data_IF_239711350195
#
_entry.id   IF_239711350195
#
_cell.length_a   1.000
_cell.length_b   1.000
_cell.length_c   1.000
_cell.angle_alpha   90.00
_cell.angle_beta   90.00
_cell.angle_gamma   90.00
#
_symmetry.space_group_name_H-M   'P 1'
#
loop_
_entity.id
_entity.type
_entity.pdbx_description
1 polymer ?
#
# COMPACT_ATOMS: atom_id res chain seq x y z
N UNK A 1 9.75 4.89 -7.69
CA UNK A 1 8.70 5.47 -8.48
C UNK A 1 8.61 6.33 -9.71
N UNK A 2 8.04 6.10 -10.73
CA UNK A 2 8.08 6.72 -11.87
C UNK A 2 7.95 8.41 -12.25
N UNK A 3 8.54 8.76 -13.15
CA UNK A 3 8.18 10.10 -13.48
C UNK A 3 7.38 10.06 -14.45
N UNK A 4 5.97 10.95 -14.22
CA UNK A 4 5.02 11.50 -15.76
C UNK A 4 5.63 11.64 -16.65
N UNK A 5 6.87 12.78 -16.87
CA UNK A 5 7.14 13.04 -17.94
C UNK A 5 8.64 12.36 -18.76
N UNK A 6 9.02 11.60 -17.56
CA UNK A 6 10.25 10.62 -18.39
C UNK A 6 10.04 9.79 -18.25
N UNK A 7 8.87 8.66 -17.73
CA UNK A 7 8.78 7.43 -17.66
C UNK A 7 7.10 7.28 -18.43
N UNK A 8 7.14 7.72 -19.89
CA UNK A 8 5.69 7.48 -20.17
C UNK A 8 5.27 6.44 -20.16
N UNK A 9 5.34 5.26 -20.33
CA UNK A 9 5.34 3.22 -21.03
C UNK A 9 6.46 2.67 -19.18
N UNK A 10 6.36 1.74 -19.68
CA UNK A 10 6.80 0.64 -18.59
C UNK A 10 8.04 0.57 -19.43
N UNK A 11 8.36 0.32 -20.76
CA UNK A 11 9.66 -0.11 -21.12
C UNK A 11 10.41 0.60 -21.28
N UNK A 12 9.97 2.25 -21.58
CA UNK A 12 11.20 3.28 -21.09
C UNK A 12 11.61 3.70 -19.77
N UNK A 13 10.57 3.23 -19.25
CA UNK A 13 10.87 3.51 -18.00
C UNK A 13 11.72 2.63 -17.38
N UNK A 14 11.61 1.17 -17.47
CA UNK A 14 12.80 -0.14 -17.36
C UNK A 14 13.53 0.09 -18.31
N UNK A 15 13.79 0.56 -19.59
CA UNK A 15 15.62 0.89 -20.10
C UNK A 15 16.03 2.24 -19.42
N UNK A 16 15.20 2.99 -18.88
CA UNK A 16 16.13 4.48 -18.78
C UNK A 16 16.35 4.13 -16.89
N UNK A 17 15.87 3.39 -16.22
CA UNK A 17 15.75 3.23 -14.60
C UNK A 17 16.56 1.88 -14.27
N UNK A 18 16.77 0.51 -15.17
CA UNK A 18 17.45 -0.24 -15.22
C UNK A 18 18.83 0.03 -15.31
N UNK A 19 19.65 -0.04 -14.13
CA UNK A 19 21.29 -0.61 -14.25
C UNK A 19 21.71 -1.22 -15.39
N UNK A 20 23.17 -1.43 -16.01
CA UNK A 20 23.46 -2.17 -16.67
C UNK A 20 24.43 -3.24 -15.59
N UNK A 21 24.40 -2.99 -14.62
CA UNK A 21 25.42 -4.44 -14.20
C UNK A 21 24.37 -4.18 -12.37
N UNK A 22 25.21 -5.06 -11.64
CA UNK A 22 25.18 -5.63 -10.00
C UNK A 22 23.84 -6.51 -10.24
N UNK A 23 23.04 -6.02 -8.95
CA UNK A 23 21.84 -7.25 -8.61
C UNK A 23 20.34 -6.08 -9.36
N UNK A 24 20.75 -5.03 -9.14
CA UNK A 24 19.48 -4.15 -10.11
C UNK A 24 19.03 -3.87 -11.44
N UNK A 25 19.91 -4.96 -12.52
CA UNK A 25 19.39 -5.86 -13.39
C UNK A 25 18.47 -6.57 -13.89
N UNK A 26 17.82 -6.80 -12.57
CA UNK A 26 16.63 -7.67 -12.10
C UNK A 26 15.61 -6.77 -12.20
N UNK A 27 15.72 -5.70 -12.00
CA UNK A 27 14.44 -4.79 -12.23
C UNK A 27 13.35 -5.02 -12.65
N UNK A 28 13.27 -5.40 -14.13
CA UNK A 28 11.69 -5.63 -14.67
C UNK A 28 11.29 -7.20 -13.79
N UNK A 29 12.38 -7.96 -13.75
CA UNK A 29 11.60 -8.70 -12.92
C UNK A 29 10.43 -8.30 -11.44
N UNK A 30 11.20 -7.64 -10.54
CA UNK A 30 10.41 -6.63 -9.49
C UNK A 30 9.08 -5.94 -9.94
N UNK A 31 9.31 -5.22 -10.78
CA UNK A 31 8.69 -4.22 -11.93
C UNK A 31 7.67 -4.74 -11.93
N UNK A 32 7.59 -6.11 -12.80
CA UNK A 32 6.26 -6.77 -12.95
C UNK A 32 5.54 -7.56 -11.96
N UNK A 33 6.24 -7.85 -11.37
CA UNK A 33 5.79 -9.43 -9.84
C UNK A 33 5.17 -7.80 -9.11
N UNK A 34 5.52 -7.02 -8.76
CA UNK A 34 4.75 -5.45 -8.20
C UNK A 34 3.17 -5.24 -8.54
N UNK A 35 3.51 -4.98 -9.97
CA UNK A 35 2.14 -4.82 -10.62
C UNK A 35 0.82 -5.71 -10.94
N UNK A 36 2.01 -7.36 -10.96
CA UNK A 36 1.04 -8.42 -10.77
C UNK A 36 0.25 -8.38 -9.56
N UNK A 37 1.08 -8.01 -8.08
CA UNK A 37 0.48 -8.28 -7.05
C UNK A 37 -0.58 -7.14 -7.03
N UNK A 38 -0.40 -5.93 -7.31
CA UNK A 38 -1.56 -5.18 -7.09
C UNK A 38 -2.89 -5.15 -7.69
N UNK A 39 -2.52 -5.62 -9.31
CA UNK A 39 -3.83 -5.87 -10.16
C UNK A 39 -4.56 -7.49 -10.77
N UNK A 40 -3.55 -8.23 -10.04
CA UNK A 40 -3.38 -9.77 -10.17
C UNK A 40 -4.20 -10.32 -11.66
N UNK A 41 -5.29 -10.78 -12.12
CA UNK A 41 -4.86 -11.16 -13.53
C UNK A 41 -5.56 -9.58 -14.97
N UNK A 42 -6.05 -8.49 -13.86
CA UNK A 42 -5.69 -7.55 -15.30
C UNK A 42 -4.72 -6.85 -15.56
N UNK A 43 -3.88 -7.25 -14.78
CA UNK A 43 -2.12 -6.59 -15.19
C UNK A 43 -2.22 -7.61 -15.89
N UNK A 44 -1.82 -7.19 -17.63
CA UNK A 44 -1.45 -8.38 -18.56
C UNK A 44 -0.16 -7.80 -19.11
N UNK A 45 0.36 -8.53 -20.53
CA UNK A 45 1.09 -7.91 -21.02
C UNK A 45 0.38 -6.61 -22.04
N UNK A 46 -0.54 -7.19 -22.50
CA UNK A 46 -0.91 -5.76 -23.47
C UNK A 46 -1.09 -4.72 -22.85
N UNK A 47 -1.40 -4.66 -21.90
CA UNK A 47 -1.55 -3.10 -21.16
C UNK A 47 -0.39 -2.80 -20.09
N UNK A 48 0.34 -3.23 -20.18
CA UNK A 48 1.84 -3.17 -19.96
C UNK A 48 1.73 -3.53 -18.04
N UNK A 49 0.96 -4.65 -17.92
CA UNK A 49 0.28 -5.31 -16.51
C UNK A 49 0.42 -3.97 -15.57
N UNK A 50 -0.56 -3.30 -16.05
CA UNK A 50 -1.52 -1.83 -15.55
C UNK A 50 -0.59 -0.70 -15.07
N UNK A 51 0.85 -0.90 -15.98
CA UNK A 51 1.64 0.58 -15.37
C UNK A 51 1.49 1.66 -15.72
N UNK A 52 0.43 1.82 -16.45
CA UNK A 52 -0.68 3.05 -16.54
C UNK A 52 -1.39 3.37 -15.50
N UNK A 53 -1.99 2.57 -14.81
CA UNK A 53 -2.91 2.51 -13.52
C UNK A 53 -2.24 3.30 -12.30
N UNK A 54 -0.90 3.30 -12.35
CA UNK A 54 -0.19 3.96 -10.98
C UNK A 54 0.14 5.20 -11.30
N UNK A 55 -0.25 6.25 -10.02
CA UNK A 55 0.26 7.63 -10.08
C UNK A 55 2.02 8.05 -10.32
N UNK A 56 2.30 8.62 -11.59
CA UNK A 56 3.42 9.08 -11.78
C UNK A 56 3.62 9.93 -11.48
N UNK A 57 4.82 10.07 -10.29
CA UNK A 57 5.17 12.02 -9.71
C UNK A 57 5.50 12.78 -11.04
N UNK A 58 5.24 14.21 -10.50
CA UNK A 58 5.84 15.20 -11.01
C UNK A 58 7.21 15.27 -11.15
N UNK A 59 7.81 15.14 -10.43
CA UNK A 59 9.24 15.36 -10.18
C UNK A 59 9.46 14.50 -9.48
N UNK A 60 11.35 14.62 -9.35
CA UNK A 60 11.71 13.26 -8.84
C UNK A 60 11.75 13.95 -6.86
N UNK A 61 11.50 15.03 -6.60
CA UNK A 61 10.65 15.28 -5.20
C UNK A 61 9.58 15.89 -4.91
N UNK A 62 8.52 15.78 -5.89
CA UNK A 62 7.38 16.28 -5.49
C UNK A 62 6.71 14.93 -4.46
N UNK A 63 5.68 15.62 -3.52
CA UNK A 63 5.21 14.84 -2.75
C UNK A 63 5.46 14.09 -1.52
N UNK A 64 6.69 14.76 -1.08
CA UNK A 64 7.33 14.24 0.31
C UNK A 64 6.72 15.06 1.60
N UNK A 65 6.63 14.76 2.75
CA UNK A 65 6.09 14.92 4.02
C UNK A 65 5.86 16.94 3.55
N UNK A 66 7.13 17.63 3.43
CA UNK A 66 7.10 18.93 3.27
C UNK A 66 6.63 19.89 2.20
N UNK A 67 6.37 19.46 1.28
CA UNK A 67 5.27 19.69 0.01
C UNK A 67 4.48 19.78 0.41
N UNK A 68 3.84 18.60 0.83
CA UNK A 68 1.88 18.21 1.07
C UNK A 68 2.04 19.05 2.00
N UNK A 69 2.42 19.32 3.06
CA UNK A 69 1.73 20.35 4.14
C UNK A 69 1.91 21.67 3.77
N UNK A 70 2.87 21.64 2.80
CA UNK A 70 3.02 23.21 2.03
C UNK A 70 1.25 23.58 1.36
N UNK A 71 1.86 22.26 0.33
CA UNK A 71 0.16 22.45 -0.51
C UNK A 71 -1.13 22.28 0.09
N UNK A 72 -0.87 21.57 1.69
CA UNK A 72 -2.25 21.60 2.23
C UNK A 72 -2.70 23.22 2.72
N UNK A 73 -1.47 23.83 3.16
CA UNK A 73 -1.30 25.27 3.30
C UNK A 73 -2.42 26.08 2.58
N UNK A 74 -1.60 25.82 1.17
CA UNK A 74 -2.09 26.90 0.07
C UNK A 74 -3.55 26.43 -0.27
N UNK A 75 -4.53 25.58 -0.11
CA UNK A 75 -5.61 25.18 0.06
C UNK A 75 -5.33 24.28 -1.70
N UNK A 76 -4.47 23.80 -1.45
CA UNK A 76 -4.26 22.61 -3.01
C UNK A 76 -4.67 20.94 -2.40
N UNK A 77 -4.34 20.47 -1.72
CA UNK A 77 -4.66 19.31 -1.21
C UNK A 77 -5.95 19.43 -0.47
N UNK A 78 -7.23 19.00 -0.76
CA UNK A 78 -8.80 18.92 -0.04
C UNK A 78 -8.69 18.06 0.95
N UNK A 79 -8.30 16.82 0.92
CA UNK A 79 -8.51 15.55 2.39
C UNK A 79 -7.27 15.27 2.52
N UNK A 80 -7.10 14.90 3.59
CA UNK A 80 -6.07 14.18 4.50
C UNK A 80 -6.35 12.80 4.98
N UNK A 81 -5.35 11.61 5.29
CA UNK A 81 -6.00 10.48 5.94
C UNK A 81 -4.48 10.49 6.62
N UNK A 82 -4.78 10.48 8.05
CA UNK A 82 -3.79 11.07 9.07
C UNK A 82 -3.85 9.20 9.94
N UNK A 83 -2.77 8.17 9.51
CA UNK A 83 -2.79 7.16 9.96
C UNK A 83 -1.43 6.50 10.80
N UNK A 84 -2.15 6.52 12.06
CA UNK A 84 -1.13 6.27 13.62
C UNK A 84 0.39 7.61 13.20
N UNK A 85 -0.04 8.77 12.69
CA UNK A 85 0.50 9.41 13.04
C UNK A 85 0.42 11.14 13.46
N UNK A 86 0.77 11.69 14.16
CA UNK A 86 0.52 12.99 14.63
C UNK A 86 1.42 14.45 14.24
N UNK A 87 0.81 14.60 13.30
CA UNK A 87 1.72 15.84 12.19
C UNK A 87 1.64 17.28 12.73
N UNK A 88 0.09 17.06 13.86
CA UNK A 88 0.36 18.59 14.36
C UNK A 88 1.50 18.67 15.36
N UNK A 89 1.91 17.45 15.77
CA UNK A 89 3.37 17.66 16.95
C UNK A 89 4.53 17.56 16.02
N UNK A 90 4.80 16.40 15.43
CA UNK A 90 5.78 15.82 14.72
C UNK A 90 6.55 16.50 13.66
N UNK A 91 5.63 17.00 13.09
CA UNK A 91 6.44 17.59 11.91
C UNK A 91 7.01 18.87 11.87
N UNK A 92 7.89 19.35 11.06
CA UNK A 92 9.59 20.18 11.60
C UNK A 92 8.55 21.50 11.93
N UNK A 93 7.42 22.09 11.32
CA UNK A 93 6.56 23.35 11.55
C UNK A 93 5.28 22.99 12.04
N UNK A 94 5.04 22.64 13.51
CA UNK A 94 4.04 22.37 13.92
C UNK A 94 2.48 24.01 13.39
N UNK A 95 3.28 24.82 13.38
CA UNK A 95 1.99 26.09 13.44
C UNK A 95 1.91 25.94 11.94
N UNK A 96 2.62 25.76 10.96
CA UNK A 96 2.33 25.08 9.49
C UNK A 96 1.42 24.10 8.97
N UNK A 97 1.51 23.17 10.03
CA UNK A 97 1.26 21.81 9.70
C UNK A 97 -0.48 22.41 10.40
N UNK A 98 -0.97 22.46 11.41
CA UNK A 98 -1.93 22.80 11.89
C UNK A 98 -3.02 23.60 11.30
N UNK A 99 -2.37 24.90 10.54
CA UNK A 99 -2.77 25.62 9.71
C UNK A 99 -3.29 25.47 8.25
N UNK A 100 -2.33 24.36 7.89
CA UNK A 100 -2.87 23.32 6.83
C UNK A 100 -4.10 22.31 7.13
N UNK A 101 -4.22 21.89 7.92
CA UNK A 101 -5.04 21.05 8.67
C UNK A 101 -6.50 21.23 8.63
N UNK A 102 -6.17 22.63 9.16
CA UNK A 102 -7.52 23.74 8.96
C UNK A 102 -8.01 23.74 8.00
N UNK A 103 -7.38 23.89 6.63
CA UNK A 103 -7.48 24.25 5.67
C UNK A 103 -8.59 23.13 4.75
N UNK A 104 -8.22 22.45 5.18
CA UNK A 104 -8.81 21.29 4.29
C UNK A 104 -9.75 20.87 4.45
N UNK A 105 -10.84 20.40 3.40
CA UNK A 105 -12.21 19.95 3.28
C UNK A 105 -12.28 18.96 4.49
N UNK A 106 -11.66 18.01 4.40
CA UNK A 106 -11.87 16.81 5.31
C UNK A 106 -10.96 16.47 6.01
N UNK A 107 -10.74 15.86 6.98
CA UNK A 107 -9.54 14.85 7.37
C UNK A 107 -10.01 13.56 8.07
N UNK A 108 -9.28 12.90 7.81
CA UNK A 108 -9.67 11.52 8.41
C UNK A 108 -8.38 10.95 9.42
N UNK A 109 -8.63 10.53 10.73
CA UNK A 109 -7.45 10.05 11.83
C UNK A 109 -7.71 9.23 12.03
N UNK A 110 -6.79 8.09 11.98
CA UNK A 110 -7.20 6.55 12.56
C UNK A 110 -6.11 6.78 13.48
N UNK A 111 -6.33 6.38 14.39
CA UNK A 111 -5.58 6.68 16.27
C UNK A 111 -6.17 5.30 17.09
N UNK A 112 -4.87 5.33 17.92
CA UNK A 112 -5.37 4.41 19.61
C UNK A 112 -5.93 5.78 20.19
N UNK A 113 -5.15 6.45 20.31
CA UNK A 113 -5.81 7.67 20.92
C UNK A 113 -6.49 8.98 20.36
N UNK A 114 -7.24 9.71 20.50
CA UNK A 114 -7.39 11.20 20.54
C UNK A 114 -6.07 11.39 20.62
N UNK A 115 -6.01 12.50 19.03
CA UNK A 115 -4.72 13.65 18.95
C UNK A 115 -4.34 15.04 19.21
N UNK A 116 -3.69 15.93 19.18
CA UNK A 116 -3.72 16.92 18.84
C UNK A 116 -3.71 16.95 17.14
N UNK A 117 -3.68 15.93 16.13
CA UNK A 117 -4.51 15.92 14.56
C UNK A 117 -5.33 16.14 14.56
N UNK A 118 -6.08 15.13 15.62
CA UNK A 118 -7.77 14.89 15.28
C UNK A 118 -8.66 16.03 15.86
N UNK A 119 -7.63 16.66 16.93
CA UNK A 119 -8.25 17.82 17.61
C UNK A 119 -7.79 19.11 16.72
N UNK A 120 -7.29 19.40 15.90
CA UNK A 120 -6.60 20.30 15.39
C UNK A 120 -7.22 21.76 15.58
N UNK A 121 -8.62 21.65 15.03
CA UNK A 121 -9.37 22.57 15.02
C UNK A 121 -10.01 22.65 16.82
N UNK A 122 -9.29 22.46 17.79
CA UNK A 122 -9.41 23.12 19.03
C UNK A 122 -8.09 23.90 19.34
N UNK A 123 -7.50 24.39 18.10
CA UNK A 123 -6.24 24.77 18.39
C UNK A 123 -6.11 26.01 19.34
N UNK A 124 -4.99 25.73 20.27
CA UNK A 124 -5.20 26.93 21.88
C UNK A 124 -5.05 28.33 21.21
N UNK A 125 -5.97 29.03 20.98
CA UNK A 125 -6.09 30.42 20.81
C UNK A 125 -6.63 30.78 19.42
N UNK A 126 -7.23 29.51 19.06
CA UNK A 126 -8.21 29.51 17.84
C UNK A 126 -9.75 29.24 18.66
N UNK A 127 -10.57 30.47 17.67
CA UNK A 127 -12.22 29.52 17.71
C UNK A 127 -12.64 28.22 16.81
N UNK A 128 -13.11 27.12 17.39
CA UNK A 128 -13.38 26.40 16.54
C UNK A 128 -14.51 26.21 15.19
N UNK A 129 -14.95 27.39 15.08
CA UNK A 129 -16.17 27.81 14.84
C UNK A 129 -15.40 28.42 13.51
N UNK A 130 -14.63 28.89 13.41
CA UNK A 130 -13.63 29.36 12.31
C UNK A 130 -13.02 28.24 11.24
N UNK A 131 -12.78 26.82 11.85
CA UNK A 131 -12.24 25.72 11.06
C UNK A 131 -13.41 24.93 10.55
N UNK A 132 -13.20 25.06 9.43
CA UNK A 132 -14.19 24.23 8.58
C UNK A 132 -13.91 22.83 8.19
N UNK A 133 -13.00 22.41 8.71
CA UNK A 133 -12.56 20.27 8.27
C UNK A 133 -13.53 19.98 9.07
N UNK A 134 -14.08 18.85 8.27
CA UNK A 134 -14.67 17.66 8.63
C UNK A 134 -13.94 16.63 9.35
N UNK A 135 -13.83 16.72 10.51
CA UNK A 135 -13.20 15.38 10.87
C UNK A 135 -13.39 14.05 11.62
N UNK A 136 -12.86 12.94 10.68
CA UNK A 136 -13.25 11.99 10.71
C UNK A 136 -12.30 10.96 12.35
N UNK A 137 -12.57 10.79 13.24
CA UNK A 137 -11.63 10.32 14.24
C UNK A 137 -12.02 8.64 13.99
N UNK A 138 -11.23 7.49 13.55
CA UNK A 138 -11.37 6.09 13.52
C UNK A 138 -10.78 5.48 14.41
N UNK A 139 -11.44 5.03 15.53
CA UNK A 139 -10.13 4.32 16.69
C UNK A 139 -9.72 2.72 16.37
N UNK A 140 -8.50 2.52 16.25
CA UNK A 140 -7.49 1.88 15.89
C UNK A 140 -6.88 0.91 17.50
N UNK A 141 -6.98 -0.36 16.31
CA UNK A 141 -6.38 -1.64 17.60
C UNK A 141 -5.20 -1.45 17.61
N UNK A 142 -4.38 -1.31 18.73
CA UNK A 142 -2.83 -1.22 19.17
C UNK A 142 -2.27 -2.80 18.66
N UNK A 143 -1.11 -3.13 18.68
CA UNK A 143 -0.07 -3.78 18.52
C UNK A 143 -0.62 -5.65 19.22
N UNK A 144 -1.31 -5.32 20.37
CA UNK A 144 -2.10 -6.49 21.35
C UNK A 144 -3.43 -6.81 20.79
N UNK A 145 -3.78 -6.06 20.23
CA UNK A 145 -5.32 -6.56 19.57
C UNK A 145 -5.40 -6.72 17.86
N UNK A 146 -4.21 -7.11 17.23
CA UNK A 146 -3.96 -7.38 15.85
C UNK A 146 -2.97 -8.46 15.74
N UNK A 147 -3.07 -8.89 14.48
CA UNK A 147 -1.13 -10.02 14.37
C UNK A 147 -1.41 -8.79 13.04
N UNK A 148 -0.32 -9.94 12.65
CA UNK A 148 0.52 -9.36 11.54
C UNK A 148 2.45 -9.50 11.85
N UNK A 149 3.13 -8.91 11.17
CA UNK A 149 4.52 -9.02 11.06
C UNK A 149 5.01 -7.97 10.86
N UNK A 150 6.11 -7.39 11.65
CA UNK A 150 6.77 -6.40 12.19
C UNK A 150 8.03 -6.44 11.92
N UNK A 151 9.10 -5.42 11.10
CA UNK A 151 10.20 -5.77 10.68
C UNK A 151 11.27 -4.69 11.46
N UNK A 152 12.08 -5.14 11.97
CA UNK A 152 13.13 -4.43 13.29
C UNK A 152 14.04 -3.75 13.03
N UNK A 153 14.86 -2.81 13.35
CA UNK A 153 16.47 -2.36 13.05
C UNK A 153 17.21 -3.31 12.56
N UNK A 154 17.19 -4.74 12.83
CA UNK A 154 18.25 -5.73 11.83
C UNK A 154 17.42 -6.14 10.75
N UNK A 155 16.57 -5.84 10.17
CA UNK A 155 15.92 -6.38 9.35
C UNK A 155 15.16 -8.04 9.37
N UNK A 156 14.68 -8.37 10.91
CA UNK A 156 14.51 -9.56 11.40
C UNK A 156 12.73 -9.34 11.34
N UNK A 157 11.82 -10.12 10.55
CA UNK A 157 10.28 -9.88 10.47
C UNK A 157 10.38 -10.77 11.10
N UNK A 158 9.12 -9.88 12.09
CA UNK A 158 8.80 -10.93 13.16
C UNK A 158 7.33 -10.98 13.20
N UNK A 159 6.46 -12.00 13.05
CA UNK A 159 5.42 -12.62 13.26
C UNK A 159 4.85 -12.13 14.46
N UNK A 160 3.42 -11.84 14.73
CA UNK A 160 3.30 -11.55 16.39
C UNK A 160 1.75 -11.64 16.47
N UNK A 161 1.21 -12.97 17.33
CA UNK A 161 -0.76 -13.24 17.19
C UNK A 161 -1.11 -12.14 18.33
N UNK A 162 -2.21 -11.88 17.84
CA UNK A 162 -3.43 -11.52 18.37
C UNK A 162 -3.73 -12.22 19.71
N UNK A 163 -3.22 -10.79 20.77
CA UNK A 163 -3.73 -11.58 22.08
C UNK A 163 -5.00 -11.33 22.86
N UNK A 164 -5.86 -10.14 22.46
CA UNK A 164 -6.97 -9.88 22.82
C UNK A 164 -7.92 -9.36 21.52
N UNK A 165 -9.29 -9.75 21.76
CA UNK A 165 -9.80 -8.41 20.99
C UNK A 165 -10.16 -7.37 21.35
N UNK A 166 -10.21 -6.44 20.31
CA UNK A 166 -10.33 -4.89 20.52
C UNK A 166 -11.90 -4.59 21.07
N UNK A 167 -11.84 -3.54 22.06
CA UNK A 167 -12.85 -3.42 22.71
C UNK A 167 -13.62 -2.31 21.81
N UNK A 168 -15.37 -2.43 21.83
CA UNK A 168 -16.15 -1.30 21.12
C UNK A 168 -15.97 -1.68 19.80
N UNK A 169 -16.17 -0.48 19.08
CA UNK A 169 -16.01 -0.14 17.73
C UNK A 169 -14.50 0.24 16.90
N UNK A 170 -13.44 -0.22 17.72
CA UNK A 170 -12.50 -0.55 17.65
C UNK A 170 -11.80 -1.14 16.31
N UNK A 171 -11.41 -0.72 15.23
CA UNK A 171 -10.67 -1.97 14.13
C UNK A 171 -9.34 -1.82 14.14
N UNK A 172 -8.95 -3.12 13.45
CA UNK A 172 -7.62 -2.87 12.81
C UNK A 172 -7.40 -1.66 11.62
N UNK A 173 -6.28 -1.34 11.54
CA UNK A 173 -5.79 -0.81 10.33
C UNK A 173 -6.12 -1.00 8.83
N UNK A 174 -6.02 -2.59 8.89
CA UNK A 174 -6.20 -3.47 7.52
C UNK A 174 -7.64 -3.73 7.48
N UNK A 175 -8.06 -3.88 8.60
CA UNK A 175 -10.00 -3.64 8.06
C UNK A 175 -10.62 -2.39 7.70
N UNK A 176 -10.23 -1.03 8.69
CA UNK A 176 -10.27 0.32 8.28
C UNK A 176 -9.52 0.18 6.47
N UNK A 177 -8.73 0.02 5.88
CA UNK A 177 -8.05 0.36 4.72
C UNK A 177 -9.23 -0.76 3.41
N UNK A 178 -9.44 -1.92 3.93
CA UNK A 178 -9.69 -2.64 3.34
C UNK A 178 -11.52 -2.38 3.23
N UNK A 179 -12.19 -2.07 4.11
CA UNK A 179 -13.23 -1.95 4.02
C UNK A 179 -13.64 -0.57 3.22
N UNK A 180 -12.99 0.45 3.81
CA UNK A 180 -13.14 1.91 2.82
C UNK A 180 -12.74 1.80 1.29
N UNK A 181 -11.58 0.60 0.69
CA UNK A 181 -11.36 0.33 -0.29
C UNK A 181 -12.71 -0.73 -1.21
N UNK A 182 -13.30 -1.49 -0.63
CA UNK A 182 -14.31 -2.31 -0.82
C UNK A 182 -15.58 -1.06 -1.20
N UNK A 183 -15.67 -0.45 -0.06
CA UNK A 183 -17.22 0.61 -0.44
C UNK A 183 -16.67 1.53 -1.39
N UNK A 184 -15.84 2.05 -1.80
CA UNK A 184 -15.37 2.72 -3.09
C UNK A 184 -15.39 2.08 -4.58
N UNK A 185 -14.68 1.01 -4.03
CA UNK A 185 -15.06 0.18 -5.79
C UNK A 185 -16.38 -0.64 -5.72
N UNK A 186 -17.01 -0.84 -4.67
CA UNK A 186 -18.49 -0.68 -5.14
C UNK A 186 -19.51 0.52 -5.83
N UNK A 187 -19.02 1.48 -4.89
CA UNK A 187 -19.67 2.89 -5.28
C UNK A 187 -19.00 3.09 -7.08
N UNK A 188 -17.41 2.90 -7.32
CA UNK A 188 -16.78 3.09 -8.44
C UNK A 188 -17.63 1.88 -9.63
N UNK A 189 -18.23 0.96 -9.44
CA UNK A 189 -18.37 -0.57 -9.87
C UNK A 189 -19.06 -0.16 -11.54
N UNK A 190 -19.65 1.12 -11.82
CA UNK A 190 -20.19 1.07 -12.76
C UNK A 190 -19.22 2.39 -13.57
N UNK A 191 -18.34 2.84 -13.28
CA UNK A 191 -17.58 3.61 -14.06
C UNK A 191 -16.60 3.47 -15.02
N UNK A 192 -16.88 4.05 -16.12
CA UNK A 192 -16.16 3.62 -17.52
C UNK A 192 -14.87 4.75 -17.67
N UNK A 193 -14.47 5.76 -16.75
CA UNK A 193 -13.33 6.67 -16.80
C UNK A 193 -12.16 5.78 -16.56
N UNK A 194 -11.13 6.39 -17.54
CA UNK A 194 -10.12 5.41 -17.06
C UNK A 194 -9.05 5.48 -16.00
N UNK A 195 -9.27 6.87 -15.52
CA UNK A 195 -8.78 7.05 -14.36
C UNK A 195 -8.85 6.31 -13.11
N UNK A 196 -10.03 5.52 -13.48
CA UNK A 196 -10.60 4.40 -12.12
C UNK A 196 -10.26 3.03 -12.09
N UNK A 197 -10.10 2.80 -13.41
CA UNK A 197 -9.59 1.01 -14.10
C UNK A 197 -9.05 0.79 -12.89
N UNK A 198 -7.37 1.47 -12.45
CA UNK A 198 -6.81 0.80 -11.77
C UNK A 198 -7.18 0.63 -10.16
N UNK A 199 -7.98 1.81 -9.47
CA UNK A 199 -8.68 1.44 -8.49
C UNK A 199 -9.22 0.19 -8.40
N UNK A 200 -10.35 -0.14 -9.63
CA UNK A 200 -11.09 -1.18 -9.34
C UNK A 200 -10.20 -2.52 -9.50
N UNK A 201 -9.13 -2.77 -10.29
CA UNK A 201 -8.07 -3.27 -10.43
C UNK A 201 -7.51 -4.06 -9.58
N UNK A 202 -7.55 -2.79 -8.49
CA UNK A 202 -6.29 -3.16 -7.37
C UNK A 202 -6.94 -4.34 -6.65
N UNK A 203 -6.14 -5.22 -5.81
CA UNK A 203 -6.17 -6.12 -4.59
C UNK A 203 -6.21 -5.59 -3.12
N UNK A 204 -7.55 -6.05 -3.11
CA UNK A 204 -8.21 -5.36 -1.41
C UNK A 204 -8.83 -6.68 -0.48
N UNK A 205 -8.68 -7.98 -1.50
CA UNK A 205 -9.68 -9.03 -0.73
C UNK A 205 -8.37 -10.42 -0.74
N UNK A 206 -8.28 -10.33 1.18
CA UNK A 206 -7.15 -11.00 1.53
C UNK A 206 -8.15 -12.35 2.61
N UNK A 207 -7.98 -13.26 1.85
CA UNK A 207 -9.08 -14.14 2.97
C UNK A 207 -10.64 -14.23 2.24
N UNK A 208 -11.27 -14.95 3.20
CA UNK A 208 -12.79 -15.08 2.73
C UNK A 208 -13.65 -14.24 2.96
N UNK A 209 -13.04 -12.75 4.21
CA UNK A 209 -13.62 -11.63 4.92
C UNK A 209 -13.22 -10.51 4.06
N UNK A 210 -13.80 -9.56 3.31
CA UNK A 210 -13.52 -8.41 2.51
C UNK A 210 -13.18 -7.52 3.66
N UNK A 211 -13.66 -7.13 5.02
CA UNK A 211 -13.90 -6.32 5.87
C UNK A 211 -12.89 -6.44 7.07
N UNK A 212 -12.23 -8.25 6.82
CA UNK A 212 -11.35 -8.76 8.25
C UNK A 212 -10.22 -9.63 7.04
N UNK A 213 -9.62 -8.57 6.65
CA UNK A 213 -8.10 -9.31 5.79
C UNK A 213 -7.36 -10.24 7.04
N UNK A 214 -7.43 -11.33 6.74
CA UNK A 214 -6.28 -12.37 6.97
C UNK A 214 -5.07 -11.90 6.86
N UNK A 215 -4.05 -11.65 7.96
CA UNK A 215 -2.79 -10.85 7.77
C UNK A 215 -1.93 -11.91 7.26
N UNK A 216 -1.72 -13.04 6.62
CA UNK A 216 -1.16 -14.59 6.52
C UNK A 216 -1.52 -13.87 5.06
N UNK A 217 -2.56 -13.89 4.69
CA UNK A 217 -3.12 -13.61 3.01
C UNK A 217 -2.07 -12.09 2.53
N UNK A 218 -2.38 -11.30 3.48
CA UNK A 218 -1.08 -9.88 3.18
C UNK A 218 0.29 -10.47 3.33
N UNK A 219 0.77 -10.84 3.94
CA UNK A 219 2.28 -11.30 4.12
C UNK A 219 3.03 -12.20 3.15
N UNK A 220 1.48 -12.94 2.26
CA UNK A 220 1.61 -13.91 1.28
C UNK A 220 1.78 -13.07 -0.51
N UNK A 221 0.92 -11.72 -0.24
CA UNK A 221 1.06 -11.52 -0.99
C UNK A 221 2.70 -10.01 -1.37
N UNK A 222 2.73 -9.85 -0.59
CA UNK A 222 4.15 -9.26 0.36
C UNK A 222 5.33 -10.18 -0.51
N UNK A 223 5.17 -11.48 -0.05
CA UNK A 223 5.95 -12.26 -0.50
C UNK A 223 6.14 -12.60 -2.21
N UNK A 224 5.15 -13.06 -2.72
CA UNK A 224 4.89 -13.27 -3.84
C UNK A 224 4.56 -14.73 -4.21
N UNK A 225 3.57 -14.95 -5.71
CA UNK A 225 3.50 -16.54 -5.42
C UNK A 225 3.71 -16.44 -6.77
N UNK A 226 3.47 -17.73 -7.39
CA UNK A 226 3.61 -18.23 -8.90
C UNK A 226 1.95 -18.21 -9.30
N UNK A 227 1.71 -16.79 -10.52
CA UNK A 227 -0.10 -16.97 -10.85
C UNK A 227 0.15 -18.11 -11.95
N UNK A 228 0.86 -18.56 -12.22
CA UNK A 228 0.36 -19.82 -13.23
C UNK A 228 1.20 -21.13 -12.58
N UNK A 229 1.56 -22.32 -13.26
CA UNK A 229 2.11 -23.15 -13.11
C UNK A 229 3.78 -22.65 -14.25
N UNK A 230 4.70 -22.97 -13.51
CA UNK A 230 6.14 -22.89 -13.89
C UNK A 230 7.32 -23.84 -14.27
N UNK A 231 7.81 -23.81 -15.18
CA UNK A 231 8.18 -25.42 -15.28
C UNK A 231 10.01 -24.77 -15.63
N UNK A 232 10.51 -25.44 -15.25
CA UNK A 232 12.00 -25.24 -15.54
C UNK A 232 12.54 -26.01 -17.68
N UNK A 233 12.87 -25.75 -17.75
CA UNK A 233 13.97 -25.85 -19.23
C UNK A 233 13.80 -27.53 -19.97
N UNK A 234 13.66 -28.47 -18.62
CA UNK A 234 13.24 -29.74 -18.65
C UNK A 234 11.94 -30.05 -19.14
N UNK A 235 11.15 -29.17 -18.26
CA UNK A 235 9.45 -29.48 -18.51
C UNK A 235 9.18 -29.82 -17.08
N UNK A 236 10.00 -29.72 -15.84
CA UNK A 236 9.60 -29.91 -15.00
C UNK A 236 8.71 -29.11 -14.07
N UNK A 237 8.05 -29.38 -13.44
CA UNK A 237 7.36 -28.02 -12.07
C UNK A 237 8.01 -27.87 -10.77
N UNK A 238 8.79 -26.51 -11.49
CA UNK A 238 9.26 -25.75 -10.15
C UNK A 238 8.35 -25.01 -9.12
N UNK A 239 6.99 -24.50 -9.74
CA UNK A 239 6.06 -23.64 -8.81
C UNK A 239 4.48 -24.48 -9.84
N UNK A 240 4.39 -24.49 -8.69
CA UNK A 240 2.02 -24.66 -8.98
C UNK A 240 1.74 -23.24 -8.37
N UNK A 241 0.72 -22.79 -9.58
CA UNK A 241 -0.80 -22.10 -9.74
C UNK A 241 -0.28 -21.74 -8.18
N UNK A 242 -0.28 -20.32 -7.58
CA UNK A 242 -0.48 -20.11 -5.94
C UNK A 242 0.67 -20.59 -4.99
N UNK A 243 1.39 -20.88 -5.25
CA UNK A 243 2.75 -21.53 -4.73
C UNK A 243 3.60 -20.25 -4.34
N UNK A 244 3.72 -20.03 -2.80
CA UNK A 244 4.77 -19.09 -2.58
C UNK A 244 6.06 -19.18 -2.97
N UNK A 245 6.17 -18.29 -3.80
CA UNK A 245 7.71 -18.08 -4.58
C UNK A 245 9.14 -17.61 -3.31
N UNK A 246 10.02 -18.87 -3.07
CA UNK A 246 10.68 -19.04 -2.32
C UNK A 246 12.10 -18.26 -2.08
N UNK A 247 12.49 -17.02 -3.27
CA UNK A 247 13.72 -16.41 -3.35
C UNK A 247 13.47 -15.64 -4.30
N UNK A 248 13.37 -14.00 -3.98
CA UNK A 248 13.71 -13.21 -5.16
C UNK A 248 14.46 -13.60 -6.55
N UNK A 249 15.23 -14.21 -6.46
CA UNK A 249 15.65 -14.61 -7.64
C UNK A 249 15.18 -15.02 -8.50
N UNK A 250 14.04 -15.46 -8.26
CA UNK A 250 13.02 -16.62 -8.93
C UNK A 250 11.69 -16.08 -9.33
N UNK A 251 11.74 -14.38 -9.11
CA UNK A 251 10.71 -13.78 -9.99
C UNK A 251 11.01 -13.81 -11.50
N UNK A 252 9.92 -13.20 -11.88
CA UNK A 252 10.16 -13.15 -13.68
C UNK A 252 9.69 -12.02 -13.77
N UNK A 253 9.49 -11.39 -14.99
CA UNK A 253 9.26 -10.11 -15.91
C UNK A 253 8.18 -10.15 -17.36
N UNK A 254 7.67 -11.76 -17.02
CA UNK A 254 6.66 -12.33 -18.08
C UNK A 254 5.08 -12.45 -16.98
N UNK A 255 5.28 -12.29 -15.86
CA UNK A 255 3.94 -11.79 -15.29
C UNK A 255 3.53 -13.42 -14.61
N UNK A 256 4.62 -14.24 -14.97
CA UNK A 256 4.51 -15.69 -14.06
C UNK A 256 4.36 -15.54 -12.41
N UNK A 257 4.90 -14.33 -12.02
CA UNK A 257 5.28 -14.05 -10.53
C UNK A 257 4.41 -12.89 -10.16
N UNK A 258 4.00 -12.83 -8.85
CA UNK A 258 3.72 -12.06 -8.17
C UNK A 258 4.92 -11.44 -7.07
N UNK A 259 4.77 -10.57 -6.62
CA UNK A 259 5.48 -10.01 -4.98
C UNK A 259 5.36 -8.20 -5.32
N UNK A 260 4.16 -8.20 -4.01
CA UNK A 260 4.03 -6.83 -3.33
C UNK A 260 5.42 -6.18 -2.92
N UNK A 261 6.58 -6.84 -2.45
CA UNK A 261 7.91 -6.65 -1.84
C UNK A 261 8.74 -7.78 -2.06
N UNK A 262 9.89 -7.89 -3.26
CA UNK A 262 10.54 -8.48 -3.72
C UNK A 262 11.71 -8.84 -2.32
N UNK A 263 12.17 -7.62 -1.76
CA UNK A 263 12.93 -8.23 -0.74
C UNK A 263 12.15 -8.93 0.37
N UNK A 264 10.94 -8.78 0.84
CA UNK A 264 9.75 -9.89 1.63
C UNK A 264 10.03 -11.46 0.69
N UNK A 265 10.53 -11.78 -0.67
CA UNK A 265 10.30 -12.85 -0.99
C UNK A 265 11.30 -13.73 -0.44
N UNK A 266 10.34 -15.19 0.31
CA UNK A 266 11.21 -15.86 1.18
C UNK A 266 10.67 -15.48 2.51
N UNK A 267 10.11 -15.03 2.33
CA UNK A 267 9.64 -14.45 4.41
C UNK A 267 8.11 -15.59 4.66
N UNK A 268 7.44 -16.50 3.30
CA UNK A 268 6.12 -17.05 3.11
C UNK A 268 6.71 -18.31 2.51
N UNK A 269 7.15 -19.67 2.70
CA UNK A 269 7.48 -20.68 1.92
C UNK A 269 6.31 -21.54 2.30
N UNK A 270 6.34 -21.95 1.49
CA UNK A 270 5.32 -23.69 1.51
C UNK A 270 6.54 -24.81 1.55
N UNK A 271 5.98 -25.68 2.61
CA UNK A 271 7.19 -26.75 3.50
C UNK A 271 6.37 -28.16 2.45
N UNK A 272 6.85 -28.76 2.02
CA UNK A 272 7.13 -30.33 1.28
C UNK A 272 5.39 -31.05 1.68
N UNK A 273 5.07 -30.96 2.63
CA UNK A 273 3.68 -30.96 3.23
C UNK A 273 2.46 -29.93 2.49
N UNK A 274 2.44 -28.97 2.24
CA UNK A 274 1.73 -28.19 1.33
C UNK A 274 1.57 -26.70 2.49
N UNK A 275 2.41 -26.93 3.80
CA UNK A 275 1.60 -25.88 4.42
C UNK A 275 2.48 -24.87 4.42
N UNK A 276 1.87 -23.35 4.79
CA UNK A 276 2.74 -22.04 5.30
C UNK A 276 3.68 -22.13 6.05
N UNK A 277 4.43 -21.79 5.48
CA UNK A 277 5.55 -21.28 7.40
C UNK A 277 5.81 -19.89 6.62
#
# INVERSE_FOLDING_TARGET
MPLRDAHPDLKTYLEKETPKGGFWVNKPKFMVSLLKAFYGDAATKDNEFGYQWIAKRASADAYSHQHMFVDMYNGIIKGFLADGQNPAVGGPNAKLARAGMQRLDWLVVVDIFLTETAEVWKEPGKNPKDVKTEVFFIPAAPAAEKDGSLTNTMRLIQWHEKAVDPPGDVQTDAQFICTLAHRLQKMYAGSKKERDRGFLAANFTYGSKPDHPEMVEVLKEINGVATEEITDKDGKVVYRKGQPIASFAQLTDDGKTTSGCWIYTGVTVESPDGKLI
#
